data_IF_922641570618
#
_entry.id   IF_922641570618
#
_cell.length_a   1.000
_cell.length_b   1.000
_cell.length_c   1.000
_cell.angle_alpha   90.00
_cell.angle_beta   90.00
_cell.angle_gamma   90.00
#
_symmetry.space_group_name_H-M   'P 1'
#
loop_
_entity.id
_entity.type
_entity.pdbx_description
1 polymer ?
#
# COMPACT_ATOMS: atom_id res chain seq x y z
N UNK A 1 14.60 17.13 -1.04
CA UNK A 1 13.06 17.76 -0.21
C UNK A 1 11.94 16.33 -0.27
N UNK A 2 12.08 14.98 0.44
CA UNK A 2 11.58 14.07 0.37
C UNK A 2 10.16 14.12 1.28
N UNK A 3 8.75 14.35 0.49
CA UNK A 3 7.40 14.70 0.99
C UNK A 3 6.92 13.15 1.21
N UNK A 4 6.50 12.66 2.31
CA UNK A 4 6.29 11.36 2.41
C UNK A 4 4.63 11.21 2.42
N UNK A 5 4.43 11.96 2.22
CA UNK A 5 2.61 12.48 2.29
C UNK A 5 2.19 11.86 0.69
N UNK A 6 3.21 12.10 -0.70
CA UNK A 6 2.63 11.66 -1.91
C UNK A 6 2.55 10.47 -2.12
N UNK A 7 3.81 9.76 -1.73
CA UNK A 7 3.68 8.54 -1.73
C UNK A 7 2.96 7.38 -1.53
N UNK A 8 2.04 8.14 -0.18
CA UNK A 8 1.05 7.31 0.49
C UNK A 8 -0.34 7.30 -0.42
N UNK A 9 -0.44 8.84 -0.69
CA UNK A 9 -1.77 8.70 -1.16
C UNK A 9 -1.67 7.66 -2.98
N UNK A 10 -0.81 7.46 -3.97
CA UNK A 10 -0.65 7.43 -4.41
C UNK A 10 -0.54 5.62 -4.36
N UNK A 11 0.01 5.17 -3.29
CA UNK A 11 -0.05 4.08 -2.83
C UNK A 11 -2.08 3.27 -2.92
N UNK A 12 -2.64 4.34 -1.63
CA UNK A 12 -3.65 4.01 -1.49
C UNK A 12 -4.56 4.40 -3.01
N UNK A 13 -4.19 4.68 -3.87
CA UNK A 13 -4.97 4.88 -5.07
C UNK A 13 -4.53 4.02 -5.77
N UNK A 14 -3.33 3.54 -6.13
CA UNK A 14 -2.67 2.00 -6.39
C UNK A 14 -3.86 1.00 -5.89
N UNK A 15 -3.46 0.95 -4.60
CA UNK A 15 -4.54 -0.19 -4.01
C UNK A 15 -5.98 -0.48 -4.51
N UNK A 16 -6.68 1.36 -4.56
CA UNK A 16 -8.18 0.70 -5.02
C UNK A 16 -8.40 0.33 -5.92
N UNK A 17 -7.45 0.82 -7.03
CA UNK A 17 -7.12 0.96 -8.52
C UNK A 17 -7.34 -0.79 -8.93
N UNK A 18 -6.37 -1.66 -7.96
CA UNK A 18 -6.05 -3.11 -8.04
C UNK A 18 -7.03 -3.92 -7.94
N UNK A 19 -8.13 -3.24 -6.73
CA UNK A 19 -8.65 -3.78 -5.93
C UNK A 19 -10.00 -3.78 -6.83
N UNK A 20 -10.41 -3.38 -7.24
CA UNK A 20 -11.50 -2.78 -8.55
C UNK A 20 -10.97 -3.16 -9.88
N UNK A 21 -9.71 -3.55 -10.48
CA UNK A 21 -9.35 -4.12 -11.29
C UNK A 21 -9.93 -6.10 -11.04
N UNK A 22 -9.22 -6.33 -9.55
CA UNK A 22 -9.46 -7.42 -9.36
C UNK A 22 -11.02 -7.72 -9.28
N UNK A 23 -12.11 -6.98 -9.12
CA UNK A 23 -13.45 -7.01 -8.49
C UNK A 23 -14.17 -7.39 -10.20
N UNK A 24 -13.96 -6.20 -11.19
CA UNK A 24 -14.07 -7.04 -12.68
C UNK A 24 -13.36 -7.88 -13.04
N UNK A 25 -12.25 -8.41 -12.86
CA UNK A 25 -11.82 -9.94 -13.18
C UNK A 25 -12.65 -10.94 -12.51
N UNK A 26 -13.20 -10.76 -11.25
CA UNK A 26 -13.91 -12.02 -10.84
C UNK A 26 -15.36 -11.76 -11.42
N UNK A 27 -15.68 -11.03 -11.66
CA UNK A 27 -16.62 -10.73 -12.61
C UNK A 27 -17.19 -11.23 -14.08
N UNK A 28 -15.95 -11.03 -14.18
CA UNK A 28 -15.45 -11.40 -16.17
C UNK A 28 -15.11 -12.86 -16.12
N UNK A 29 -15.01 -13.48 -14.78
CA UNK A 29 -14.59 -15.13 -14.99
C UNK A 29 -16.12 -15.48 -14.28
N UNK A 30 -16.93 -14.78 -13.84
CA UNK A 30 -18.19 -15.33 -13.71
C UNK A 30 -18.73 -15.59 -14.97
N UNK A 31 -18.30 -14.67 -16.42
CA UNK A 31 -18.98 -14.99 -17.48
C UNK A 31 -18.88 -16.28 -18.10
N UNK A 32 -20.14 -17.48 -18.55
CA UNK A 32 -19.76 -18.57 -18.98
C UNK A 32 -18.85 -18.03 -21.13
N UNK A 33 -18.86 -17.43 -22.09
CA UNK A 33 -18.61 -17.16 -22.80
C UNK A 33 -16.89 -17.03 -22.92
N UNK A 34 -16.05 -16.77 -21.41
CA UNK A 34 -14.89 -17.12 -21.58
C UNK A 34 -14.31 -18.54 -21.66
N UNK A 35 -13.58 -18.75 -22.95
CA UNK A 35 -12.39 -19.62 -23.05
C UNK A 35 -11.77 -20.44 -21.74
N UNK A 36 -11.89 -22.01 -21.72
CA UNK A 36 -11.14 -22.13 -20.85
C UNK A 36 -9.57 -21.82 -20.40
N UNK A 37 -8.84 -21.22 -21.30
CA UNK A 37 -7.51 -20.89 -21.34
C UNK A 37 -7.88 -19.14 -21.25
N UNK A 38 -8.51 -18.46 -21.76
CA UNK A 38 -8.83 -17.52 -20.86
C UNK A 38 -8.89 -17.50 -19.37
N UNK A 39 -9.86 -18.11 -18.72
CA UNK A 39 -10.34 -18.54 -17.41
C UNK A 39 -8.85 -18.70 -16.52
N UNK A 40 -8.40 -19.67 -16.91
CA UNK A 40 -6.63 -20.44 -16.58
C UNK A 40 -6.19 -18.52 -16.58
N UNK A 41 -5.64 -18.18 -17.80
CA UNK A 41 -4.64 -17.36 -17.82
C UNK A 41 -5.71 -15.95 -16.79
N UNK A 42 -6.53 -15.80 -16.56
CA UNK A 42 -6.85 -14.62 -16.15
C UNK A 42 -6.80 -14.86 -14.33
N UNK A 43 -7.21 -15.94 -14.07
CA UNK A 43 -6.47 -17.22 -12.46
C UNK A 43 -5.21 -16.94 -12.35
N UNK A 44 -4.36 -16.83 -13.40
CA UNK A 44 -3.03 -16.90 -13.05
C UNK A 44 -2.24 -15.45 -12.98
N UNK A 45 -2.95 -14.28 -13.98
CA UNK A 45 -2.77 -13.16 -13.24
C UNK A 45 -3.35 -12.45 -11.74
N UNK A 46 -4.74 -12.81 -12.21
CA UNK A 46 -4.98 -12.54 -10.29
C UNK A 46 -3.67 -13.10 -9.46
N UNK A 47 -3.29 -14.29 -9.19
CA UNK A 47 -2.29 -14.89 -8.54
C UNK A 47 -1.09 -13.85 -8.38
N UNK A 48 -0.14 -13.89 -9.51
CA UNK A 48 0.65 -12.77 -9.30
C UNK A 48 0.71 -11.65 -9.40
N UNK A 49 -0.87 -10.56 -9.56
CA UNK A 49 -0.45 -9.54 -8.96
C UNK A 49 -0.99 -9.49 -7.82
N UNK A 50 -1.50 -10.45 -6.93
CA UNK A 50 -2.02 -10.71 -5.33
C UNK A 50 -0.52 -10.84 -4.89
N UNK A 51 0.23 -11.99 -5.70
CA UNK A 51 1.80 -11.73 -4.38
C UNK A 51 2.45 -10.40 -4.73
N UNK A 52 2.47 -9.69 -6.25
CA UNK A 52 3.46 -8.29 -6.33
C UNK A 52 2.78 -7.55 -4.91
N UNK A 53 1.55 -7.46 -5.23
CA UNK A 53 0.74 -6.16 -4.35
C UNK A 53 1.43 -6.98 -2.90
N UNK A 54 1.06 -8.26 -2.34
CA UNK A 54 1.73 -8.28 -1.18
C UNK A 54 3.42 -7.93 -0.40
N UNK A 55 3.96 -8.18 -2.05
CA UNK A 55 5.60 -7.89 -1.59
C UNK A 55 5.73 -6.22 -1.43
N UNK A 56 4.58 -5.56 -2.10
CA UNK A 56 5.15 -4.33 -1.86
C UNK A 56 4.75 -4.17 -0.96
N UNK A 57 3.50 -4.23 -0.33
CA UNK A 57 2.59 -4.35 1.60
C UNK A 57 4.01 -4.72 2.11
N UNK A 58 4.56 -5.56 2.12
CA UNK A 58 5.40 -6.01 3.08
C UNK A 58 6.38 -5.16 2.92
N UNK A 59 7.28 -4.89 1.87
CA UNK A 59 8.08 -3.68 1.97
C UNK A 59 7.60 -2.72 2.50
N UNK A 60 6.67 -2.04 1.63
CA UNK A 60 6.11 -0.46 2.38
C UNK A 60 5.73 -0.65 4.56
N UNK A 61 5.34 -2.07 4.63
CA UNK A 61 5.32 -2.40 6.17
C UNK A 61 6.89 -2.33 7.07
N UNK A 62 8.05 -2.79 6.03
CA UNK A 62 8.54 -2.95 6.73
C UNK A 62 9.76 -1.59 6.22
N UNK A 63 9.81 -0.62 5.96
CA UNK A 63 10.04 0.47 5.44
C UNK A 63 9.32 1.61 6.80
N UNK A 64 8.09 1.16 7.04
CA UNK A 64 7.09 1.79 8.06
C UNK A 64 7.53 1.64 9.75
N UNK A 65 8.48 -0.01 9.93
CA UNK A 65 8.97 -0.37 10.66
C UNK A 65 10.51 0.55 11.23
N UNK A 66 10.92 0.35 9.94
CA UNK A 66 12.21 0.84 10.04
C UNK A 66 12.38 2.16 9.94
N UNK A 67 11.35 3.38 9.82
CA UNK A 67 11.33 4.66 10.15
C UNK A 67 11.50 4.54 11.65
N UNK A 68 12.64 5.05 12.37
CA UNK A 68 12.65 5.57 13.77
C UNK A 68 11.42 6.54 14.13
N UNK A 69 10.53 6.24 14.59
CA UNK A 69 9.70 7.40 15.12
C UNK A 69 10.04 8.84 14.96
N UNK A 70 9.88 9.84 14.52
CA UNK A 70 10.71 10.59 14.16
C UNK A 70 11.28 11.35 15.55
N UNK A 71 12.44 11.28 16.04
CA UNK A 71 12.78 11.80 17.37
C UNK A 71 12.03 12.16 17.68
N UNK A 72 11.08 11.89 18.96
CA UNK A 72 10.36 12.14 19.93
C UNK A 72 11.05 14.05 20.15
N UNK A 73 10.73 15.04 19.55
CA UNK A 73 11.60 16.62 20.07
C UNK A 73 11.73 16.17 21.19
N UNK A 74 12.66 16.13 22.07
CA UNK A 74 13.18 16.53 23.40
C UNK A 74 12.91 17.92 24.13
N UNK A 75 11.42 17.94 24.53
CA UNK A 75 10.95 18.68 25.08
C UNK A 75 11.53 19.16 26.14
N UNK A 76 12.33 20.02 25.79
CA UNK A 76 13.70 20.13 26.81
C UNK A 76 13.01 21.99 27.27
N UNK A 77 12.84 21.02 28.86
CA UNK A 77 12.07 21.65 29.70
C UNK A 77 12.75 23.38 29.52
N UNK A 78 12.08 24.21 29.18
CA UNK A 78 12.49 25.77 29.56
C UNK A 78 12.80 26.09 31.10
N UNK A 79 13.93 26.04 31.51
CA UNK A 79 14.30 26.60 32.37
C UNK A 79 13.74 27.61 32.78
N UNK A 80 12.54 28.01 33.26
CA UNK A 80 11.92 29.27 33.80
C UNK A 80 12.62 29.44 34.96
N UNK A 81 13.65 30.44 34.71
CA UNK A 81 14.15 31.59 35.88
C UNK A 81 12.67 32.80 35.97
N UNK A 82 12.28 32.13 36.81
CA UNK A 82 11.67 33.96 37.78
C UNK A 82 12.26 34.35 38.60
N UNK A 83 12.85 35.44 37.72
CA UNK A 83 13.17 36.39 38.80
C UNK A 83 12.40 38.21 38.70
N UNK A 84 11.56 37.71 40.39
CA UNK A 84 11.29 38.90 41.25
C UNK A 84 10.85 38.26 42.66
#
# INVERSE_FOLDING_TARGET
>A
MTQPGVDQKVLDQNIRELQEWLRNAWQQLADPTLTAFSRRELRNQMKQCNADLRMQLQAASRHMLSQPAAAGKTFAKPELRILA
#
